data_IF_155720870513
#
_entry.id   IF_155720870513
#
_cell.length_a   1.000
_cell.length_b   1.000
_cell.length_c   1.000
_cell.angle_alpha   90.00
_cell.angle_beta   90.00
_cell.angle_gamma   90.00
#
_symmetry.space_group_name_H-M   'P 1'
#
loop_
_entity.id
_entity.type
_entity.pdbx_description
1 polymer ?
#
# COMPACT_ATOMS: atom_id res chain seq x y z
N UNK A 1 -4.11 -16.55 -5.44
CA UNK A 1 -4.66 -15.97 -6.93
C UNK A 1 -3.44 -17.03 -7.64
N UNK A 2 -2.19 -16.64 -7.49
CA UNK A 2 -0.89 -17.66 -8.10
C UNK A 2 -1.31 -18.80 -8.63
N UNK A 3 -1.57 -19.33 -7.17
CA UNK A 3 -1.80 -20.85 -7.15
C UNK A 3 -3.17 -21.27 -8.25
N UNK A 4 -4.18 -20.49 -8.16
CA UNK A 4 -5.45 -20.46 -8.94
C UNK A 4 -4.79 -20.29 -10.11
N UNK A 5 -4.37 -19.80 -10.68
CA UNK A 5 -3.82 -19.81 -12.17
C UNK A 5 -2.99 -21.03 -12.40
N UNK A 6 -1.79 -21.51 -11.42
CA UNK A 6 -0.79 -22.62 -11.97
C UNK A 6 -1.69 -23.79 -11.63
N UNK A 7 -2.91 -23.71 -11.38
CA UNK A 7 -4.10 -24.89 -11.10
C UNK A 7 -5.23 -24.63 -12.48
N UNK A 8 -4.98 -23.68 -13.18
CA UNK A 8 -6.04 -23.96 -14.19
C UNK A 8 -8.04 -23.55 -13.96
N UNK A 9 -8.10 -22.67 -12.41
CA UNK A 9 -8.81 -22.55 -12.32
C UNK A 9 -9.11 -20.72 -11.92
N UNK A 10 -8.67 -20.43 -13.08
CA UNK A 10 -8.69 -18.87 -13.18
C UNK A 10 -9.57 -18.53 -14.40
N UNK A 11 -10.96 -17.45 -14.62
CA UNK A 11 -11.81 -17.81 -15.63
C UNK A 11 -10.78 -16.79 -16.80
N UNK A 12 -11.35 -18.10 -17.81
CA UNK A 12 -11.09 -18.26 -19.25
C UNK A 12 -10.61 -16.34 -19.71
N UNK A 13 -11.34 -15.51 -19.80
CA UNK A 13 -11.29 -14.14 -19.40
C UNK A 13 -9.91 -13.60 -18.68
N UNK A 14 -9.67 -13.80 -17.65
CA UNK A 14 -8.05 -13.13 -16.88
C UNK A 14 -7.07 -13.75 -17.39
N UNK A 15 -6.45 -12.91 -18.56
CA UNK A 15 -5.99 -13.38 -19.44
C UNK A 15 -4.31 -13.28 -18.55
N UNK A 16 -4.22 -11.73 -17.56
CA UNK A 16 -2.90 -11.29 -16.86
C UNK A 16 -3.80 -11.58 -15.12
N UNK A 17 -2.89 -12.62 -14.26
CA UNK A 17 -3.56 -12.29 -13.20
C UNK A 17 -1.71 -11.78 -12.07
N UNK A 18 -2.26 -10.21 -12.33
CA UNK A 18 -1.41 -9.47 -11.60
C UNK A 18 -1.83 -9.68 -9.95
N UNK A 19 -0.91 -9.91 -9.03
CA UNK A 19 -0.90 -9.58 -7.63
C UNK A 19 -0.99 -8.58 -7.43
N UNK A 20 -2.43 -8.14 -6.79
CA UNK A 20 -2.70 -7.10 -5.99
C UNK A 20 -2.48 -6.39 -5.71
N UNK A 21 -1.78 -5.36 -6.01
CA UNK A 21 -0.72 -4.18 -5.46
C UNK A 21 0.60 -4.55 -5.11
N UNK A 22 1.35 -5.84 -5.48
CA UNK A 22 2.79 -5.67 -5.33
C UNK A 22 3.54 -4.95 -6.57
N UNK A 23 4.59 -3.91 -6.04
CA UNK A 23 5.19 -3.69 -6.93
C UNK A 23 6.77 -4.67 -6.77
N UNK A 24 7.29 -4.92 -8.00
CA UNK A 24 8.43 -6.06 -8.02
C UNK A 24 9.95 -4.71 -7.95
N UNK A 25 10.38 -4.79 -6.86
CA UNK A 25 11.76 -3.95 -7.72
C UNK A 25 12.77 -4.93 -7.01
N UNK A 26 13.69 -5.21 -7.63
CA UNK A 26 15.51 -6.02 -7.47
C UNK A 26 14.96 -7.61 -7.36
N UNK A 27 13.77 -8.08 -7.80
CA UNK A 27 13.01 -9.20 -7.76
C UNK A 27 12.37 -9.65 -7.02
N UNK A 28 12.56 -9.19 -5.86
CA UNK A 28 11.94 -9.49 -4.51
C UNK A 28 10.11 -8.69 -4.65
N UNK A 29 9.31 -8.84 -3.92
CA UNK A 29 8.22 -8.80 -3.25
C UNK A 29 7.58 -7.66 -2.41
N UNK A 30 7.91 -6.09 -2.72
CA UNK A 30 7.72 -5.02 -1.52
C UNK A 30 6.30 -4.82 -1.15
N UNK A 31 6.02 -4.72 0.07
CA UNK A 31 4.85 -4.23 0.23
C UNK A 31 4.80 -2.82 0.36
N UNK A 32 3.77 -2.16 -0.22
CA UNK A 32 3.59 -0.68 -0.32
C UNK A 32 2.08 -0.80 -0.63
N UNK A 33 2.04 0.24 -0.08
CA UNK A 33 0.03 1.26 -0.32
C UNK A 33 0.31 2.47 -0.91
N UNK A 34 -1.05 2.80 -1.94
CA UNK A 34 -1.56 3.50 -2.73
C UNK A 34 -2.44 4.56 -1.32
N UNK A 35 -2.47 5.85 -0.92
CA UNK A 35 -3.49 6.58 -0.73
C UNK A 35 -3.71 7.79 -1.49
N UNK A 36 -4.94 7.79 -2.02
CA UNK A 36 -5.64 8.75 -2.37
C UNK A 36 -5.72 10.11 -1.41
N UNK A 37 -6.16 11.26 -1.70
CA UNK A 37 -6.04 12.45 -1.40
C UNK A 37 -7.46 12.80 0.11
N UNK A 38 -8.27 11.49 -0.50
CA UNK A 38 -9.24 11.76 0.45
C UNK A 38 -9.23 10.56 1.71
N UNK A 39 -8.13 9.22 1.16
CA UNK A 39 -7.98 8.13 2.00
C UNK A 39 -6.86 8.35 3.25
N UNK A 40 -6.14 9.91 3.34
CA UNK A 40 -5.10 9.99 4.83
C UNK A 40 -5.32 11.37 4.72
N UNK A 41 -5.22 11.75 6.11
CA UNK A 41 -5.20 12.70 6.45
C UNK A 41 -3.69 13.22 7.52
N UNK A 42 -2.78 13.84 7.54
CA UNK A 42 -2.16 14.25 8.24
C UNK A 42 -2.12 15.38 9.31
N UNK A 43 -1.91 14.91 10.61
CA UNK A 43 -1.90 15.59 12.08
C UNK A 43 -0.81 15.66 12.75
N UNK A 44 0.03 16.78 12.42
CA UNK A 44 1.45 16.26 13.30
C UNK A 44 2.22 15.28 12.92
N UNK A 45 2.50 14.96 13.97
CA UNK A 45 3.27 13.72 13.91
C UNK A 45 2.88 12.16 13.26
N UNK A 46 1.74 12.23 13.05
CA UNK A 46 0.44 10.97 12.83
C UNK A 46 -0.25 11.18 11.48
N UNK A 47 0.04 9.72 10.91
CA UNK A 47 -0.85 9.93 9.60
C UNK A 47 -2.49 8.86 9.80
N UNK A 48 -3.11 9.34 9.37
CA UNK A 48 -4.74 8.64 9.56
C UNK A 48 -4.81 7.98 8.56
N UNK A 49 -5.07 7.13 8.13
CA UNK A 49 -5.68 6.42 7.18
C UNK A 49 -6.69 5.87 7.18
N UNK A 50 -8.02 6.18 6.62
CA UNK A 50 -9.32 6.12 6.17
C UNK A 50 -9.32 5.05 5.45
N UNK A 51 -10.51 4.74 5.27
CA UNK A 51 -11.12 3.53 3.91
C UNK A 51 -11.13 2.42 3.87
N UNK A 52 -10.45 1.89 5.22
CA UNK A 52 -9.63 0.69 5.09
C UNK A 52 -10.49 -0.66 5.34
N UNK A 53 -12.27 -0.69 5.02
CA UNK A 53 -13.07 -1.16 5.22
C UNK A 53 -13.60 -1.50 6.09
N UNK A 54 -13.55 -3.03 6.83
CA UNK A 54 -13.66 -3.39 7.71
C UNK A 54 -13.13 -3.14 9.10
N UNK A 55 -11.53 -2.10 9.37
CA UNK A 55 -10.87 -1.49 10.05
C UNK A 55 -11.32 -0.19 9.90
N UNK A 56 -12.21 0.70 8.95
CA UNK A 56 -12.59 1.77 9.02
C UNK A 56 -11.08 2.65 9.20
N UNK A 57 -10.46 2.88 10.25
CA UNK A 57 -9.21 3.96 10.47
C UNK A 57 -8.27 3.51 10.85
N UNK A 58 -6.98 3.60 10.60
CA UNK A 58 -5.75 3.55 11.64
C UNK A 58 -4.99 5.22 11.83
N UNK A 59 -4.51 5.02 12.88
CA UNK A 59 -3.52 6.09 12.86
C UNK A 59 -1.75 5.04 13.34
N UNK A 60 -1.41 6.22 12.10
CA UNK A 60 0.33 5.53 12.08
C UNK A 60 1.33 6.88 12.52
N UNK A 61 1.97 6.75 13.72
CA UNK A 61 3.19 7.47 14.09
C UNK A 61 4.30 7.46 13.41
N UNK A 62 4.34 8.73 12.74
CA UNK A 62 5.97 9.15 12.17
C UNK A 62 6.95 9.67 12.84
N UNK A 63 8.06 9.05 13.01
CA UNK A 63 9.11 9.67 13.60
C UNK A 63 9.70 10.56 12.66
N UNK A 64 9.38 11.22 11.81
CA UNK A 64 10.28 12.23 10.94
C UNK A 64 9.80 13.39 10.74
N UNK A 65 10.31 14.12 9.97
CA UNK A 65 9.33 15.64 9.58
C UNK A 65 8.33 15.40 8.40
N UNK A 66 7.41 15.82 8.49
CA UNK A 66 6.98 15.44 7.08
C UNK A 66 6.67 17.03 6.52
N UNK A 67 7.69 17.59 5.82
CA UNK A 67 7.34 18.69 4.74
C UNK A 67 6.45 18.65 3.45
N UNK A 68 5.07 18.25 4.18
CA UNK A 68 4.24 18.41 3.26
C UNK A 68 3.41 19.35 3.60
N UNK A 69 3.15 20.75 2.71
CA UNK A 69 2.42 21.30 3.17
C UNK A 69 1.39 21.59 1.41
N UNK A 70 -0.35 21.88 2.21
CA UNK A 70 -1.15 21.88 0.85
C UNK A 70 -1.44 20.65 0.85
N UNK A 71 -2.61 20.72 -0.42
CA UNK A 71 -3.40 19.49 -0.67
C UNK A 71 -2.90 18.32 -1.96
N UNK A 72 -2.09 17.11 -1.31
CA UNK A 72 -1.60 16.25 -2.01
C UNK A 72 -2.76 15.79 -2.83
N UNK A 73 -2.13 14.78 -4.20
CA UNK A 73 -3.00 14.06 -4.83
C UNK A 73 -2.87 12.61 -4.26
N UNK A 74 -1.38 12.33 -4.33
CA UNK A 74 -1.15 11.22 -4.44
C UNK A 74 0.04 10.74 -3.13
N UNK A 75 -0.34 9.71 -1.89
CA UNK A 75 0.77 9.48 -0.91
C UNK A 75 1.15 8.04 -1.21
N UNK A 76 2.26 7.47 -1.14
CA UNK A 76 3.01 6.00 -0.96
C UNK A 76 3.73 5.64 0.12
N UNK A 77 3.06 4.96 0.52
CA UNK A 77 3.63 4.10 2.03
C UNK A 77 4.11 2.80 1.43
N UNK A 78 5.64 2.92 1.85
CA UNK A 78 6.53 1.99 1.17
C UNK A 78 7.17 1.23 2.65
N UNK A 79 6.72 0.02 2.70
CA UNK A 79 7.41 -0.86 3.88
C UNK A 79 8.92 -1.29 3.74
N UNK A 80 9.66 -0.65 4.11
CA UNK A 80 10.98 -1.00 4.51
C UNK A 80 11.07 -2.26 5.59
N UNK A 81 11.51 -3.40 5.59
CA UNK A 81 11.82 -4.36 5.99
C UNK A 81 13.44 -3.89 6.51
N UNK A 82 13.81 -3.75 7.55
CA UNK A 82 14.92 -2.96 8.20
C UNK A 82 15.63 -4.72 8.59
N UNK A 83 16.72 -4.84 7.92
CA UNK A 83 17.23 -5.64 7.58
C UNK A 83 18.26 -5.70 8.93
N UNK A 84 17.59 -6.11 10.09
CA UNK A 84 18.33 -6.17 11.07
C UNK A 84 19.78 -7.32 10.96
N UNK A 85 20.79 -6.38 11.04
CA UNK A 85 21.91 -6.85 11.05
C UNK A 85 22.22 -7.79 12.33
#
# INVERSE_FOLDING_TARGET
MLKARKEGRTPPFMARVNPPGYRKRGGRKTLWTVLRNDQYRIEGEYIIIKGLGAVGSIRIRYSGKIHIAGRQGRAEIHYDHDEKK
#
